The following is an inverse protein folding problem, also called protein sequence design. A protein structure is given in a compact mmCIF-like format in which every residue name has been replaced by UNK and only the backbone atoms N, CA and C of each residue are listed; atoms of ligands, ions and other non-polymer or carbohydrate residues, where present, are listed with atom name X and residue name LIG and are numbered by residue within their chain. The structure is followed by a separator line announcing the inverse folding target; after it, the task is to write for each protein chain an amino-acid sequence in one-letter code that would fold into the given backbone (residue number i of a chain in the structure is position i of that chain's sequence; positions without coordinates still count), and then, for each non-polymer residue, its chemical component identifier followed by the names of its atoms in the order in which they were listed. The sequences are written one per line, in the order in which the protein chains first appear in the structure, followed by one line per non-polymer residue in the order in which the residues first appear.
data_IF_850663631227
#
_entry.id   IF_850663631227
#
_cell.length_a   1.000
_cell.length_b   1.000
_cell.length_c   1.000
_cell.angle_alpha   90.00
_cell.angle_beta   90.00
_cell.angle_gamma   90.00
#
_symmetry.space_group_name_H-M   'P 1'
#
loop_
_entity.id
_entity.type
_entity.pdbx_description
1 polymer ?
#
# COMPACT_ATOMS: atom_id res chain seq x y z
N UNK A 1 32.36 -21.45 8.10
CA UNK A 1 31.68 -22.15 6.85
C UNK A 1 31.26 -20.89 6.07
N UNK A 2 31.50 -21.44 4.80
CA UNK A 2 31.74 -20.37 3.95
C UNK A 2 30.17 -20.63 3.27
N UNK A 3 29.47 -19.21 2.98
CA UNK A 3 27.97 -19.89 2.18
C UNK A 3 27.67 -19.88 1.31
N UNK A 4 28.82 -20.29 0.22
CA UNK A 4 29.09 -20.62 -1.03
C UNK A 4 28.85 -22.49 -1.59
N UNK A 5 28.43 -23.14 -0.39
CA UNK A 5 28.57 -24.53 -0.78
C UNK A 5 27.05 -25.58 -0.95
N UNK A 6 26.22 -24.54 -0.57
CA UNK A 6 24.94 -25.05 -0.57
C UNK A 6 24.08 -25.11 -1.70
N UNK A 7 23.78 -24.33 -2.52
CA UNK A 7 22.96 -24.03 -3.78
C UNK A 7 22.79 -24.90 -4.41
N UNK A 8 21.98 -25.97 -4.12
CA UNK A 8 21.36 -27.29 -4.70
C UNK A 8 20.78 -26.77 -5.43
N UNK A 9 20.64 -26.75 -6.67
CA UNK A 9 19.60 -26.06 -7.67
C UNK A 9 18.23 -26.90 -7.42
N UNK A 10 17.86 -25.96 -6.74
CA UNK A 10 16.05 -26.84 -6.45
C UNK A 10 15.72 -26.95 -7.97
N UNK A 11 15.22 -28.16 -8.12
CA UNK A 11 14.75 -28.16 -9.28
C UNK A 11 12.72 -27.24 -9.92
N UNK A 12 12.65 -27.32 -10.80
CA UNK A 12 11.88 -26.25 -11.56
C UNK A 12 9.96 -26.78 -10.47
N UNK A 13 9.98 -28.06 -10.27
CA UNK A 13 8.98 -29.03 -9.67
C UNK A 13 9.04 -28.58 -8.71
N UNK A 14 9.89 -28.22 -7.31
CA UNK A 14 10.23 -28.00 -6.00
C UNK A 14 10.03 -26.64 -5.69
N UNK A 15 10.49 -25.75 -6.90
CA UNK A 15 10.18 -24.64 -6.85
C UNK A 15 8.65 -23.64 -7.27
N UNK A 16 7.92 -24.66 -7.90
CA UNK A 16 6.85 -24.50 -7.96
C UNK A 16 5.69 -25.06 -6.43
N UNK A 17 6.05 -26.20 -6.04
CA UNK A 17 5.77 -26.44 -5.18
C UNK A 17 6.12 -25.51 -3.71
N UNK A 18 6.99 -25.12 -3.39
CA UNK A 18 7.10 -23.85 -2.43
C UNK A 18 6.16 -22.50 -2.68
N UNK A 19 6.08 -22.39 -4.11
CA UNK A 19 5.19 -21.19 -4.60
C UNK A 19 3.57 -21.44 -4.20
N UNK A 20 3.87 -22.55 -4.64
CA UNK A 20 2.14 -22.99 -4.10
C UNK A 20 2.04 -23.28 -2.53
N UNK A 21 2.51 -23.26 -1.60
CA UNK A 21 2.60 -23.56 -0.55
C UNK A 21 2.88 -21.88 0.51
N UNK A 22 3.34 -20.95 -0.15
CA UNK A 22 3.66 -19.98 -0.11
C UNK A 22 2.64 -19.27 0.01
N UNK A 23 1.96 -19.28 -1.24
CA UNK A 23 0.42 -18.65 -1.58
C UNK A 23 -0.21 -18.74 -0.87
N UNK A 24 -0.83 -20.80 -0.39
CA UNK A 24 -1.90 -20.75 0.45
C UNK A 24 -1.22 -20.13 1.52
N UNK A 25 -0.23 -20.06 2.44
CA UNK A 25 -0.13 -19.58 3.80
C UNK A 25 -0.30 -18.10 3.62
N UNK A 26 0.13 -17.39 2.91
CA UNK A 26 -0.62 -16.10 2.47
C UNK A 26 -1.99 -15.78 2.71
N UNK A 27 -2.41 -16.19 1.68
CA UNK A 27 -3.83 -16.43 1.86
C UNK A 27 -4.85 -16.68 3.34
N UNK A 28 -4.31 -17.87 3.66
CA UNK A 28 -4.76 -18.19 5.18
C UNK A 28 -4.28 -17.15 6.25
N UNK A 29 -3.14 -16.68 5.96
CA UNK A 29 -2.52 -15.56 7.25
C UNK A 29 -3.93 -14.57 6.94
N UNK A 30 -4.27 -13.97 5.78
CA UNK A 30 -4.25 -12.96 5.72
C UNK A 30 -6.72 -12.77 6.21
N UNK A 31 -6.76 -14.20 5.81
CA UNK A 31 -8.39 -14.72 6.41
C UNK A 31 -8.06 -14.68 7.88
N UNK A 32 -7.31 -15.44 8.53
CA UNK A 32 -6.67 -15.24 9.78
C UNK A 32 -6.43 -13.71 10.43
N UNK A 33 -5.85 -12.95 9.81
CA UNK A 33 -5.96 -11.47 10.27
C UNK A 33 -6.88 -10.62 9.96
N UNK A 34 -8.05 -10.79 8.87
CA UNK A 34 -9.21 -10.05 8.92
C UNK A 34 -10.47 -10.56 9.49
N UNK A 35 -10.08 -11.68 9.92
CA UNK A 35 -11.40 -12.13 11.27
C UNK A 35 -10.92 -11.61 12.33
N UNK A 36 -9.38 -11.83 12.62
CA UNK A 36 -9.02 -10.99 14.09
C UNK A 36 -9.18 -9.43 14.17
N UNK A 37 -9.05 -8.94 12.48
CA UNK A 37 -9.65 -7.31 12.97
C UNK A 37 -11.08 -7.28 13.01
N UNK A 38 -11.86 -8.69 12.43
CA UNK A 38 -13.04 -8.12 12.49
C UNK A 38 -13.90 -8.41 14.10
N UNK A 39 -13.47 -8.90 15.05
CA UNK A 39 -13.31 -9.58 16.23
C UNK A 39 -12.79 -8.27 17.17
N UNK A 40 -12.07 -7.69 17.09
CA UNK A 40 -11.11 -6.53 17.12
C UNK A 40 -11.99 -5.05 17.29
N UNK A 41 -12.65 -4.79 16.04
CA UNK A 41 -13.47 -3.70 16.09
C UNK A 41 -14.73 -4.45 16.58
N UNK A 42 -15.35 -5.28 16.62
CA UNK A 42 -16.79 -5.88 17.18
C UNK A 42 -16.22 -5.02 18.79
N UNK A 43 -15.02 -5.78 19.57
CA UNK A 43 -14.96 -5.54 20.89
C UNK A 43 -14.71 -3.89 20.90
N UNK A 44 -13.59 -3.17 20.47
CA UNK A 44 -13.68 -1.72 20.28
C UNK A 44 -15.05 -1.13 20.21
N UNK A 45 -15.87 -1.46 19.33
CA UNK A 45 -16.96 -1.05 19.04
C UNK A 45 -18.07 -0.94 20.30
N UNK A 46 -17.95 -2.42 20.73
CA UNK A 46 -18.96 -2.14 22.30
C UNK A 46 -18.40 -1.60 23.40
N UNK A 47 -16.75 -1.55 23.82
CA UNK A 47 -16.05 -0.83 24.88
C UNK A 47 -17.01 0.77 24.44
N UNK A 48 -16.67 1.03 23.04
CA UNK A 48 -17.08 2.25 22.80
C UNK A 48 -18.78 2.73 23.47
N UNK A 49 -19.79 2.02 23.05
CA UNK A 49 -20.86 2.11 23.69
C UNK A 49 -21.00 1.80 24.66
N UNK A 50 -20.47 1.16 25.62
CA UNK A 50 -20.38 1.03 26.99
C UNK A 50 -20.29 2.16 27.49
N UNK A 51 -18.91 3.13 27.34
CA UNK A 51 -17.96 4.09 27.97
C UNK A 51 -18.90 5.45 27.08
N UNK A 52 -19.38 5.22 26.18
CA UNK A 52 -19.89 6.60 25.61
C UNK A 52 -21.25 6.62 24.99
N UNK A 53 -21.90 5.71 24.95
CA UNK A 53 -23.20 5.40 24.30
C UNK A 53 -23.27 4.98 22.85
N UNK A 54 -22.35 5.35 22.49
CA UNK A 54 -22.25 5.65 20.62
C UNK A 54 -21.25 4.60 20.19
N UNK A 55 -22.06 4.11 19.27
CA UNK A 55 -20.87 2.59 18.20
C UNK A 55 -19.92 3.40 17.14
N UNK A 56 -19.69 4.65 17.06
CA UNK A 56 -18.88 5.53 16.48
C UNK A 56 -17.40 5.52 17.26
N UNK A 57 -16.75 5.06 17.61
CA UNK A 57 -15.80 4.20 17.55
C UNK A 57 -14.47 5.51 17.44
N UNK A 58 -14.30 5.97 16.09
CA UNK A 58 -13.23 6.66 15.22
C UNK A 58 -13.19 7.94 15.96
N UNK A 59 -14.46 8.28 16.43
CA UNK A 59 -14.75 9.80 16.87
C UNK A 59 -14.40 9.50 18.72
N UNK A 60 -14.40 8.37 19.12
CA UNK A 60 -14.40 8.26 20.47
C UNK A 60 -13.46 7.47 20.90
N UNK A 61 -13.33 5.96 21.88
CA UNK A 61 -12.29 5.70 22.64
C UNK A 61 -10.83 5.26 21.76
N UNK A 62 -11.11 5.52 20.02
CA UNK A 62 -10.10 4.97 19.63
C UNK A 62 -8.83 6.37 19.35
N UNK A 63 -9.25 7.38 20.33
CA UNK A 63 -8.76 8.72 20.29
C UNK A 63 -7.81 8.78 21.96
N UNK A 64 -7.90 7.41 22.25
CA UNK A 64 -7.43 6.72 23.53
C UNK A 64 -5.94 6.35 23.56
N UNK A 65 -5.12 6.42 24.37
CA UNK A 65 -3.94 5.59 24.35
C UNK A 65 -4.21 4.55 25.07
N UNK A 66 -3.26 3.51 24.77
CA UNK A 66 -3.73 1.82 25.54
C UNK A 66 -3.85 2.40 27.46
N UNK A 67 -3.27 3.03 27.95
CA UNK A 67 -3.36 2.68 29.03
C UNK A 67 -4.34 3.66 29.83
N UNK A 68 -4.49 4.92 29.07
CA UNK A 68 -5.83 5.56 29.38
C UNK A 68 -7.26 5.48 29.13
N UNK A 69 -7.40 3.65 28.37
CA UNK A 69 -8.63 3.20 27.74
C UNK A 69 -8.52 2.26 28.80
N UNK A 70 -7.27 1.69 29.09
CA UNK A 70 -7.58 0.21 30.45
C UNK A 70 -7.80 0.80 31.81
N UNK A 71 -7.38 2.71 31.99
CA UNK A 71 -7.84 3.00 33.53
C UNK A 71 -9.52 3.37 33.18
N UNK A 72 -9.47 3.69 31.79
CA UNK A 72 -11.37 4.01 31.77
C UNK A 72 -11.92 2.59 32.06
N UNK A 73 -11.68 1.41 31.55
CA UNK A 73 -12.15 0.53 31.19
C UNK A 73 -12.53 -0.01 33.02
N UNK A 74 -10.99 0.03 33.63
CA UNK A 74 -10.94 -0.46 35.12
C UNK A 74 -12.55 0.18 36.12
N UNK A 75 -12.66 1.53 35.59
CA UNK A 75 -13.17 2.92 36.67
C UNK A 75 -14.65 2.29 35.81
N UNK A 76 -14.95 1.38 35.03
CA UNK A 76 -16.49 1.60 34.27
C UNK A 76 -17.08 2.51 33.65
N UNK A 77 -16.30 4.22 33.69
CA UNK A 77 -16.65 5.44 32.87
C UNK A 77 -15.46 6.09 32.74
N UNK A 78 -15.97 7.01 31.21
CA UNK A 78 -14.93 7.97 31.29
C UNK A 78 -15.33 8.71 31.77
N UNK A 79 -13.90 9.74 32.90
CA UNK A 79 -14.09 11.25 33.67
C UNK A 79 -14.45 12.43 32.68
N UNK A 80 -14.62 13.44 33.06
CA UNK A 80 -14.09 14.61 32.13
C UNK A 80 -12.84 14.89 31.02
N UNK A 81 -11.60 15.31 32.17
CA UNK A 81 -10.31 14.86 31.50
C UNK A 81 -10.25 13.56 30.41
N UNK A 82 -10.82 12.36 30.58
CA UNK A 82 -10.85 11.60 28.97
C UNK A 82 -11.22 11.78 27.60
N UNK A 83 -12.62 12.75 28.17
CA UNK A 83 -13.32 13.15 27.49
C UNK A 83 -12.66 14.21 26.55
N UNK A 84 -12.14 15.49 27.59
CA UNK A 84 -11.39 16.20 27.22
C UNK A 84 -9.82 15.36 25.79
N UNK A 85 -9.46 14.96 26.53
CA UNK A 85 -8.62 14.55 25.81
C UNK A 85 -9.13 13.66 24.11
N UNK A 86 -10.25 13.09 24.30
CA UNK A 86 -10.92 12.74 23.48
C UNK A 86 -10.96 13.87 21.85
N UNK A 87 -11.85 15.12 22.61
CA UNK A 87 -12.25 15.89 21.75
C UNK A 87 -11.07 16.52 20.99
N UNK A 88 -9.97 16.96 22.08
CA UNK A 88 -8.62 17.94 21.81
C UNK A 88 -8.22 17.13 20.70
N UNK A 89 -8.05 15.55 20.70
CA UNK A 89 -7.41 14.47 19.29
C UNK A 89 -8.48 14.47 18.75
N UNK A 90 -9.90 14.67 18.29
CA UNK A 90 -10.42 14.23 17.03
C UNK A 90 -10.14 15.85 16.65
N UNK A 91 -9.97 16.82 17.08
CA UNK A 91 -10.05 18.33 16.20
C UNK A 91 -8.30 18.50 15.95
N UNK A 92 -7.53 17.36 16.40
CA UNK A 92 -6.17 17.89 15.73
C UNK A 92 -5.99 16.80 14.85
N UNK A 93 -6.90 15.50 14.45
CA UNK A 93 -6.61 14.67 13.90
C UNK A 93 -6.26 14.73 12.41
N UNK A 94 -7.12 15.74 11.98
CA UNK A 94 -7.12 16.51 10.36
C UNK A 94 -5.77 17.07 10.38
N UNK A 95 -5.09 17.96 11.03
CA UNK A 95 -3.99 18.58 11.38
C UNK A 95 -3.20 17.69 11.37
N UNK A 96 -3.19 16.14 11.94
CA UNK A 96 -2.14 15.31 11.90
C UNK A 96 -1.91 14.21 10.14
N UNK A 97 -2.92 14.34 9.71
CA UNK A 97 -3.21 14.02 8.80
C UNK A 97 -2.61 14.52 7.82
N UNK A 98 -2.80 15.79 7.67
CA UNK A 98 -2.01 16.94 6.47
C UNK A 98 -0.45 17.24 7.25
N UNK A 99 -0.13 16.89 8.63
CA UNK A 99 1.39 16.59 8.62
C UNK A 99 1.87 15.52 7.85
N UNK A 100 1.10 14.52 8.13
CA UNK A 100 1.96 13.17 7.83
C UNK A 100 1.78 13.10 6.17
N UNK A 101 0.96 13.59 5.45
CA UNK A 101 0.90 13.88 3.80
C UNK A 101 2.13 14.73 3.57
N UNK A 102 1.97 15.89 4.05
CA UNK A 102 3.38 17.02 3.98
C UNK A 102 4.76 16.51 4.26
N UNK A 103 5.05 15.48 5.24
CA UNK A 103 6.00 14.79 5.89
C UNK A 103 6.41 13.67 4.78
N UNK A 104 5.28 12.96 4.10
CA UNK A 104 5.95 12.03 2.82
C UNK A 104 6.45 12.63 1.61
N UNK A 105 5.78 14.36 1.47
CA UNK A 105 6.50 15.40 0.36
C UNK A 105 8.34 15.84 0.17
N UNK A 106 8.02 15.79 1.79
CA UNK A 106 9.60 16.73 2.30
C UNK A 106 10.62 15.41 2.44
N UNK A 107 10.32 14.30 2.42
CA UNK A 107 11.39 13.09 2.46
C UNK A 107 11.48 12.60 1.66
N UNK A 108 10.72 12.85 0.07
CA UNK A 108 11.24 12.93 -1.56
C UNK A 108 11.40 14.22 -2.12
N UNK A 109 11.62 15.55 -1.61
CA UNK A 109 12.58 16.70 -2.19
C UNK A 109 13.59 16.12 -2.31
N UNK A 110 14.08 15.05 -3.18
CA UNK A 110 15.60 15.00 -4.12
C UNK A 110 15.03 15.71 -5.35
N UNK A 111 16.07 16.75 -5.53
CA UNK A 111 16.46 17.21 -6.91
C UNK A 111 16.39 16.49 -7.76
N UNK A 112 16.37 15.00 -7.64
CA UNK A 112 16.54 14.34 -8.79
C UNK A 112 15.32 14.08 -9.81
N UNK A 113 15.62 14.19 -10.58
CA UNK A 113 14.18 14.32 -12.12
C UNK A 113 13.74 12.34 -11.90
N UNK A 114 14.71 11.80 -11.03
CA UNK A 114 14.59 10.35 -11.07
C UNK A 114 13.82 9.76 -9.76
N UNK A 115 12.85 9.21 -10.13
CA UNK A 115 11.98 7.95 -9.11
C UNK A 115 12.91 6.80 -8.91
N UNK A 116 13.41 6.38 -7.52
CA UNK A 116 13.90 4.88 -7.88
C UNK A 116 12.86 3.85 -6.75
N UNK A 117 12.49 2.68 -6.91
CA UNK A 117 11.83 1.71 -6.47
C UNK A 117 12.09 0.27 -6.91
N UNK A 118 11.73 -0.68 -5.70
CA UNK A 118 12.10 -2.01 -6.18
C UNK A 118 11.50 -2.46 -7.74
N UNK A 119 12.34 -3.04 -8.56
CA UNK A 119 12.35 -3.51 -9.59
C UNK A 119 11.19 -4.95 -9.64
N UNK A 120 10.29 -4.65 -10.03
CA UNK A 120 9.04 -6.02 -10.11
C UNK A 120 9.05 -5.97 -11.25
N UNK A 121 9.21 -5.98 -12.44
CA UNK A 121 9.47 -6.71 -13.91
C UNK A 121 10.54 -5.71 -14.60
N UNK A 122 11.38 -6.87 -15.54
CA UNK A 122 12.61 -6.57 -16.21
C UNK A 122 12.12 -5.96 -17.01
N UNK A 123 12.62 -4.40 -17.74
CA UNK A 123 12.37 -4.48 -19.24
C UNK A 123 12.51 -2.40 -19.12
N UNK A 124 12.85 -2.45 -20.16
CA UNK A 124 12.76 -0.23 -20.24
C UNK A 124 11.22 -0.27 -21.49
N UNK A 125 10.51 0.75 -20.87
CA UNK A 125 9.45 1.33 -21.98
C UNK A 125 9.63 2.68 -21.55
N UNK A 126 8.99 3.72 -22.66
CA UNK A 126 8.76 5.09 -23.03
C UNK A 126 7.16 4.92 -23.16
N UNK A 127 6.35 5.84 -22.57
CA UNK A 127 5.00 5.87 -22.90
C UNK A 127 4.24 7.28 -22.36
N UNK A 128 3.23 7.49 -22.77
CA UNK A 128 2.17 8.19 -21.56
C UNK A 128 2.20 7.99 -20.24
N UNK A 129 2.39 9.00 -19.15
CA UNK A 129 1.88 9.16 -17.60
C UNK A 129 -0.08 8.67 -17.92
N UNK A 130 -0.77 7.91 -17.60
CA UNK A 130 -1.97 7.58 -17.06
C UNK A 130 -2.20 7.21 -15.61
N UNK A 131 -2.40 8.16 -15.05
CA UNK A 131 -2.73 8.21 -13.45
C UNK A 131 -4.56 7.52 -13.34
N UNK A 132 -4.53 6.49 -12.26
CA UNK A 132 -5.21 5.91 -12.31
C UNK A 132 -5.16 5.78 -10.65
N UNK A 133 -6.44 6.00 -9.91
CA UNK A 133 -6.48 6.11 -8.56
C UNK A 133 -8.08 5.37 -7.84
N UNK A 134 -8.57 4.95 -9.08
CA UNK A 134 -9.78 3.95 -8.67
C UNK A 134 -10.10 3.15 -9.80
N UNK A 135 -10.61 1.72 -9.63
CA UNK A 135 -11.38 1.13 -10.49
C UNK A 135 -12.52 1.91 -11.67
N UNK A 136 -12.80 3.14 -10.92
CA UNK A 136 -13.62 3.98 -11.92
C UNK A 136 -13.23 4.77 -12.71
N UNK A 137 -11.77 5.17 -12.83
CA UNK A 137 -11.04 5.83 -13.58
C UNK A 137 -9.97 5.07 -14.61
N UNK A 138 -10.40 3.25 -15.14
CA UNK A 138 -10.09 2.24 -15.68
C UNK A 138 -10.27 2.79 -17.27
N UNK A 139 -11.06 3.33 -17.49
CA UNK A 139 -11.44 4.02 -18.71
C UNK A 139 -10.92 5.12 -19.87
N UNK A 140 -9.47 5.68 -18.63
CA UNK A 140 -8.23 6.61 -19.14
C UNK A 140 -7.57 6.38 -19.61
N UNK A 141 -7.56 4.94 -19.65
CA UNK A 141 -6.44 3.64 -19.82
C UNK A 141 -6.11 3.73 -21.55
N UNK A 142 -4.90 4.10 -22.29
CA UNK A 142 -5.25 3.66 -23.60
C UNK A 142 -3.80 2.82 -23.65
N UNK A 143 -4.35 1.98 -24.90
CA UNK A 143 -2.95 0.70 -25.43
C UNK A 143 -1.49 2.03 -25.19
N UNK A 144 -0.80 1.13 -24.69
CA UNK A 144 0.54 2.13 -24.88
C UNK A 144 1.02 2.88 -23.48
N UNK A 145 -0.13 3.15 -22.68
CA UNK A 145 0.15 4.08 -21.47
C UNK A 145 0.77 3.36 -20.65
N UNK A 146 1.91 4.34 -19.98
CA UNK A 146 2.19 4.00 -19.00
C UNK A 146 1.12 4.36 -17.51
N UNK A 147 0.90 2.54 -16.62
CA UNK A 147 0.19 2.94 -15.32
C UNK A 147 0.94 3.73 -14.38
N UNK A 148 0.41 4.33 -13.79
CA UNK A 148 0.78 5.42 -12.51
C UNK A 148 -0.41 5.13 -11.74
N UNK A 149 0.02 4.58 -10.55
CA UNK A 149 -0.48 4.29 -9.75
C UNK A 149 -0.33 3.90 -8.08
N UNK A 150 -1.31 4.46 -6.74
CA UNK A 150 -0.88 3.84 -5.38
C UNK A 150 -0.55 2.97 -5.09
N UNK A 151 -1.32 2.14 -5.08
CA UNK A 151 -1.42 0.41 -5.55
C UNK A 151 -2.01 -0.51 -6.57
N UNK A 152 -1.91 -1.91 -6.74
CA UNK A 152 -2.99 -2.42 -7.89
C UNK A 152 -3.32 -3.52 -6.40
N UNK A 153 -4.59 -4.36 -6.81
CA UNK A 153 -5.08 -5.56 -6.37
C UNK A 153 -5.59 -6.38 -7.83
N UNK A 154 -6.22 -7.68 -7.84
CA UNK A 154 -6.46 -7.99 -8.72
C UNK A 154 -7.35 -7.47 -9.22
N UNK A 155 -8.39 -6.44 -9.39
CA UNK A 155 -9.31 -6.23 -10.41
C UNK A 155 -8.68 -5.20 -11.52
N UNK A 156 -7.21 -5.10 -11.08
CA UNK A 156 -6.66 -4.03 -11.58
C UNK A 156 -5.63 -4.54 -13.04
N UNK A 157 -6.23 -6.43 -13.31
CA UNK A 157 -5.30 -6.86 -14.24
C UNK A 157 -5.61 -6.46 -15.40
N UNK A 158 -6.48 -6.52 -15.88
CA UNK A 158 -7.37 -5.66 -17.14
C UNK A 158 -6.13 -4.42 -17.88
N UNK A 159 -5.77 -3.95 -17.12
CA UNK A 159 -4.99 -2.76 -16.83
C UNK A 159 -3.56 -2.72 -17.44
N UNK A 160 -3.25 -3.94 -16.46
CA UNK A 160 -1.36 -4.64 -17.71
C UNK A 160 -2.10 -4.66 -18.79
N UNK A 161 -2.74 -5.29 -19.70
CA UNK A 161 -3.13 -5.81 -21.10
C UNK A 161 -2.49 -4.32 -21.67
N UNK A 162 -2.83 -3.03 -21.52
CA UNK A 162 -3.10 -1.73 -22.29
C UNK A 162 -1.77 -1.31 -21.87
N UNK A 163 -1.40 -1.84 -20.46
CA UNK A 163 -0.21 -0.99 -20.32
C UNK A 163 1.07 -1.61 -20.86
N UNK A 164 2.13 -0.16 -21.51
CA UNK A 164 3.22 -0.31 -21.85
C UNK A 164 4.31 -0.66 -20.39
N UNK A 165 4.08 -0.33 -19.06
CA UNK A 165 4.80 -0.19 -17.93
C UNK A 165 4.21 0.00 -16.88
N UNK A 166 4.72 -0.10 -15.61
CA UNK A 166 3.77 -0.10 -14.62
C UNK A 166 4.57 0.61 -13.20
N UNK A 167 4.31 1.68 -12.90
CA UNK A 167 4.12 2.53 -11.77
C UNK A 167 3.16 2.50 -10.50
N UNK A 168 4.20 1.65 -9.47
CA UNK A 168 3.90 2.02 -8.39
C UNK A 168 3.97 2.72 -7.52
N UNK A 169 3.17 3.81 -6.40
CA UNK A 169 3.65 4.23 -5.12
C UNK A 169 4.11 3.49 -4.10
N UNK A 170 3.68 2.19 -4.17
CA UNK A 170 3.54 1.28 -3.13
C UNK A 170 4.00 -0.12 -3.38
N UNK A 171 4.54 -1.08 -3.07
CA UNK A 171 4.65 -2.48 -3.34
C UNK A 171 6.26 -2.83 -3.34
N UNK A 172 6.52 -3.90 -3.33
CA UNK A 172 7.67 -4.68 -3.58
C UNK A 172 7.82 -5.76 -4.75
N UNK A 173 8.97 -6.61 -4.83
CA UNK A 173 9.29 -7.40 -5.49
C UNK A 173 8.21 -8.51 -5.84
N UNK A 174 7.42 -8.82 -4.44
CA UNK A 174 6.63 -9.82 -4.02
C UNK A 174 5.35 -9.25 -4.45
N UNK A 175 5.05 -8.02 -4.50
CA UNK A 175 3.40 -7.44 -4.59
C UNK A 175 2.73 -8.22 -5.74
N UNK A 176 1.77 -8.00 -5.94
CA UNK A 176 0.00 -7.91 -6.97
C UNK A 176 0.95 -7.65 -8.56
N UNK A 177 1.40 -6.28 -8.29
CA UNK A 177 1.42 -5.69 -9.57
C UNK A 177 3.01 -5.91 -9.93
N UNK A 178 3.35 -6.87 -9.35
CA UNK A 178 4.94 -7.45 -9.49
C UNK A 178 4.89 -8.53 -10.34
N UNK A 179 3.89 -9.79 -9.78
CA UNK A 179 3.67 -11.06 -10.18
C UNK A 179 2.76 -10.82 -11.51
N UNK A 180 2.17 -9.78 -11.75
CA UNK A 180 0.75 -9.56 -12.89
C UNK A 180 1.67 -9.06 -14.10
N UNK A 181 2.86 -8.15 -13.74
CA UNK A 181 3.78 -7.29 -14.88
C UNK A 181 4.61 -8.31 -15.21
N UNK A 182 5.55 -9.39 -14.61
CA UNK A 182 5.95 -10.20 -15.32
C UNK A 182 5.36 -11.38 -16.05
N UNK A 183 3.72 -11.46 -15.78
CA UNK A 183 3.10 -12.33 -16.20
C UNK A 183 2.59 -11.76 -17.53
N UNK A 184 2.73 -10.63 -17.75
CA UNK A 184 2.55 -9.41 -19.06
C UNK A 184 3.63 -9.32 -20.16
N UNK A 185 4.56 -9.42 -19.01
CA UNK A 185 6.18 -9.08 -19.96
C UNK A 185 6.53 -7.55 -19.77
N UNK A 186 6.12 -7.01 -18.62
CA UNK A 186 6.00 -5.29 -19.00
C UNK A 186 6.52 -4.90 -18.29
N UNK A 187 7.51 -3.81 -18.25
CA UNK A 187 8.09 -3.51 -17.23
C UNK A 187 7.82 -2.79 -15.82
N UNK A 188 7.96 -3.19 -14.73
CA UNK A 188 7.26 -2.66 -13.61
C UNK A 188 8.72 -2.35 -12.84
N UNK A 189 7.95 -0.69 -11.75
CA UNK A 189 8.98 -0.21 -10.71
C UNK A 189 7.85 0.07 -9.76
N UNK A 190 8.13 -0.28 -8.64
CA UNK A 190 7.37 -0.32 -6.98
C UNK A 190 7.87 0.24 -6.29
N UNK A 191 7.03 0.78 -5.26
CA UNK A 191 7.57 1.44 -4.03
C UNK A 191 8.36 2.90 -4.19
N UNK A 192 7.87 3.29 -5.32
CA UNK A 192 8.49 4.97 -5.52
C UNK A 192 8.25 5.71 -4.81
N UNK A 193 6.50 5.76 -4.14
CA UNK A 193 6.49 6.51 -3.14
C UNK A 193 5.52 7.19 -3.69
N UNK A 194 5.69 8.09 -4.87
CA UNK A 194 4.99 9.52 -5.35
C UNK A 194 4.84 9.61 -6.48
N UNK A 195 5.22 8.71 -7.22
CA UNK A 195 4.40 8.86 -9.23
C UNK A 195 3.34 9.51 -9.24
N UNK A 196 2.09 9.03 -8.04
CA UNK A 196 0.92 9.50 -8.47
C UNK A 196 0.81 11.12 -8.25
N UNK A 197 2.04 11.73 -7.60
CA UNK A 197 2.05 13.17 -7.05
C UNK A 197 2.74 14.13 -8.20
N UNK A 198 3.95 13.30 -8.51
CA UNK A 198 5.40 14.20 -9.21
C UNK A 198 4.36 14.24 -11.26
N UNK A 199 4.04 13.11 -11.17
CA UNK A 199 3.75 13.23 -12.81
C UNK A 199 2.34 13.91 -12.83
N UNK A 200 1.73 14.12 -14.44
CA UNK A 200 0.61 14.48 -14.58
C UNK A 200 0.11 13.56 -15.83
N UNK A 201 -0.84 13.23 -16.22
CA UNK A 201 -1.84 12.48 -17.47
C UNK A 201 -0.82 12.96 -18.38
N UNK A 202 -0.60 12.34 -19.04
CA UNK A 202 0.11 12.77 -20.42
C UNK A 202 1.19 12.81 -20.61
N UNK A 203 1.88 13.06 -19.49
CA UNK A 203 3.59 13.15 -19.62
C UNK A 203 4.45 12.12 -19.81
N UNK A 204 5.33 12.42 -20.66
CA UNK A 204 5.87 11.49 -21.05
C UNK A 204 7.32 11.01 -19.91
N UNK A 205 7.31 9.37 -19.83
CA UNK A 205 8.71 8.93 -18.79
C UNK A 205 8.91 8.27 -19.59
N UNK A 206 10.13 7.36 -18.98
CA UNK A 206 10.59 6.23 -18.93
C UNK A 206 10.95 5.35 -17.93
N UNK A 207 10.31 4.40 -18.06
CA UNK A 207 10.33 3.10 -16.98
C UNK A 207 11.46 2.10 -17.17
N UNK A 208 12.38 2.13 -16.20
CA UNK A 208 13.37 1.21 -16.44
C UNK A 208 13.51 0.07 -15.26
N UNK A 209 12.46 -0.85 -15.28
CA UNK A 209 12.38 -2.03 -14.37
C UNK A 209 13.63 -3.02 -14.31
N UNK A 210 14.42 -2.93 -15.23
CA UNK A 210 15.81 -3.55 -14.53
C UNK A 210 16.34 -2.65 -13.80
N UNK A 211 16.90 -1.80 -13.46
CA UNK A 211 17.21 -0.59 -12.20
C UNK A 211 16.81 -0.31 -11.67
N UNK A 212 14.84 -0.41 -11.36
CA UNK A 212 13.99 -0.08 -10.47
C UNK A 212 13.94 1.80 -10.87
N UNK A 213 14.21 2.50 -12.08
CA UNK A 213 13.82 3.77 -12.06
C UNK A 213 13.16 4.17 -13.02
N UNK A 214 12.57 5.33 -12.95
CA UNK A 214 11.74 5.76 -13.64
C UNK A 214 11.95 7.75 -13.84
N UNK A 215 12.18 8.14 -15.01
CA UNK A 215 12.48 9.48 -15.34
C UNK A 215 11.11 10.52 -15.96
N UNK A 216 11.33 11.27 -15.91
CA UNK A 216 10.97 12.27 -17.19
C UNK A 216 11.66 12.22 -18.24
N UNK A 217 11.02 12.64 -19.56
CA UNK A 217 11.12 12.83 -20.39
C UNK A 217 11.09 13.95 -20.93
#
# INVERSE_FOLDING_TARGET
LSLDDTAETISAEKQIEYFRYFHVVREESQYIWETLFYYVRRCVKRINYILLGSEDYEVGIANLFHTELLEAMNRGSLNELDKEKINRRNEKFPLAIKVWDASKLLIFETNDDVLKGASGSAGIAVGKVCIVNSPKEFYKMQKGDILVCHFTDPEWTPLFKLASAVVADTGAALSHAAIVAREFNIPAVLGVGFATTKYKDGEMIQVDGNKGVVRGL
#
